data_IF_015706908936
#
_entry.id   IF_015706908936
#
_cell.length_a   1.000
_cell.length_b   1.000
_cell.length_c   1.000
_cell.angle_alpha   90.00
_cell.angle_beta   90.00
_cell.angle_gamma   90.00
#
_symmetry.space_group_name_H-M   'P 1'
#
loop_
_entity.id
_entity.type
_entity.pdbx_description
1 polymer ?
#
# COMPACT_ATOMS: atom_id res chain seq x y z
N UNK A 1 21.85 -17.59 -94.50
CA UNK A 1 23.66 -17.64 -95.16
C UNK A 1 23.83 -16.12 -95.08
N UNK A 2 25.30 -15.98 -93.69
CA UNK A 2 25.83 -14.82 -93.53
C UNK A 2 25.41 -13.60 -92.48
N UNK A 3 25.92 -12.71 -92.06
CA UNK A 3 26.85 -13.03 -91.09
C UNK A 3 27.47 -12.11 -90.12
N UNK A 4 27.28 -11.93 -89.19
CA UNK A 4 28.29 -11.03 -88.24
C UNK A 4 28.36 -9.15 -88.09
N UNK A 5 28.48 -9.27 -86.74
CA UNK A 5 28.76 -8.00 -86.34
C UNK A 5 28.22 -6.14 -86.31
N UNK A 6 28.07 -5.71 -85.39
CA UNK A 6 28.02 -4.03 -85.23
C UNK A 6 29.20 -3.47 -84.95
N UNK A 7 29.25 -2.07 -84.61
CA UNK A 7 29.29 -1.22 -83.76
C UNK A 7 28.82 -0.08 -83.24
N UNK A 8 28.83 0.77 -81.42
CA UNK A 8 29.29 1.41 -81.36
C UNK A 8 29.30 3.17 -81.90
N UNK A 9 29.23 4.40 -81.31
CA UNK A 9 28.62 4.81 -80.34
C UNK A 9 28.98 6.64 -80.30
N UNK A 10 28.71 6.97 -79.52
CA UNK A 10 28.50 8.51 -78.88
C UNK A 10 27.72 10.11 -80.07
N UNK A 11 26.87 11.26 -79.01
CA UNK A 11 27.24 11.33 -78.09
C UNK A 11 26.54 13.06 -77.76
N UNK A 12 25.69 13.35 -76.88
CA UNK A 12 25.90 14.33 -76.15
C UNK A 12 25.20 15.99 -76.80
N UNK A 13 24.19 16.50 -76.14
CA UNK A 13 23.79 17.82 -76.53
C UNK A 13 22.14 18.07 -75.28
N UNK A 14 22.62 18.82 -74.57
CA UNK A 14 21.86 19.65 -73.57
C UNK A 14 21.60 20.79 -73.95
N UNK A 15 20.81 21.58 -72.95
CA UNK A 15 19.81 21.28 -72.23
C UNK A 15 18.21 22.05 -72.57
N UNK A 16 17.29 22.56 -71.82
CA UNK A 16 17.16 23.13 -70.82
C UNK A 16 15.96 22.36 -69.71
N UNK A 17 15.32 23.41 -68.88
CA UNK A 17 14.37 22.60 -67.58
C UNK A 17 13.31 23.34 -68.34
N UNK A 18 12.19 22.64 -67.47
CA UNK A 18 10.88 22.95 -66.77
C UNK A 18 10.72 21.65 -66.05
N UNK A 19 10.98 22.10 -64.38
CA UNK A 19 10.59 20.57 -63.42
C UNK A 19 9.14 21.08 -62.33
N UNK A 20 9.14 19.56 -62.46
CA UNK A 20 7.53 19.88 -61.23
C UNK A 20 8.32 18.37 -60.23
N UNK A 21 8.77 19.22 -58.93
CA UNK A 21 9.23 18.08 -58.49
C UNK A 21 7.91 17.39 -57.18
N UNK A 22 7.94 16.00 -57.21
CA UNK A 22 6.96 15.22 -56.39
C UNK A 22 7.96 14.89 -55.53
N UNK A 23 8.24 15.16 -54.22
CA UNK A 23 8.59 15.00 -53.10
C UNK A 23 8.18 13.92 -52.51
N UNK A 24 9.05 12.50 -52.55
CA UNK A 24 8.86 11.09 -51.97
C UNK A 24 9.35 11.53 -50.88
N UNK A 25 8.90 12.04 -50.18
CA UNK A 25 9.44 12.34 -48.44
C UNK A 25 9.25 11.38 -47.49
N UNK A 26 10.01 10.03 -47.81
CA UNK A 26 9.80 8.59 -47.29
C UNK A 26 10.37 9.53 -45.86
N UNK A 27 9.77 9.26 -44.77
CA UNK A 27 10.03 9.69 -43.28
C UNK A 27 10.87 8.11 -43.08
N UNK A 28 11.81 8.22 -42.40
CA UNK A 28 12.93 6.91 -42.27
C UNK A 28 12.15 6.34 -41.02
N UNK A 29 11.63 5.22 -41.20
CA UNK A 29 10.85 4.30 -39.54
C UNK A 29 11.91 4.50 -38.37
N UNK A 30 11.08 5.57 -37.17
CA UNK A 30 11.40 5.61 -35.76
C UNK A 30 11.72 3.91 -34.98
N UNK A 31 11.46 2.91 -35.99
CA UNK A 31 11.81 1.91 -35.09
C UNK A 31 13.28 1.57 -35.09
N UNK A 32 13.73 1.86 -36.13
CA UNK A 32 15.00 1.08 -36.72
C UNK A 32 16.02 1.76 -35.58
N UNK A 33 16.14 2.68 -35.10
CA UNK A 33 17.18 3.94 -34.41
C UNK A 33 16.88 2.93 -32.99
N UNK A 34 15.57 2.91 -32.69
CA UNK A 34 15.46 2.54 -31.05
C UNK A 34 15.60 0.84 -30.63
N UNK A 35 15.07 -0.34 -31.80
CA UNK A 35 16.00 -1.26 -32.39
C UNK A 35 17.43 -1.51 -31.77
N UNK A 36 18.30 -0.67 -32.89
CA UNK A 36 19.18 -1.05 -32.65
C UNK A 36 20.18 -0.21 -31.42
N UNK A 37 19.70 0.64 -30.71
CA UNK A 37 20.21 1.07 -29.57
C UNK A 37 20.03 0.18 -28.65
N UNK A 38 18.86 -0.73 -28.44
CA UNK A 38 18.55 -1.12 -27.61
C UNK A 38 19.35 -2.94 -27.92
N UNK A 39 19.58 -3.21 -28.91
CA UNK A 39 20.84 -3.90 -29.55
C UNK A 39 22.22 -4.03 -28.81
N UNK A 40 22.56 -2.77 -29.21
CA UNK A 40 23.97 -2.08 -28.75
C UNK A 40 24.11 -2.21 -27.36
N UNK A 41 22.88 -1.80 -26.79
CA UNK A 41 22.68 -2.28 -24.99
C UNK A 41 22.99 -3.37 -24.49
N UNK A 42 22.06 -4.32 -25.05
CA UNK A 42 22.15 -5.95 -24.53
C UNK A 42 23.35 -6.27 -25.00
N UNK A 43 23.74 -6.31 -25.87
CA UNK A 43 25.51 -6.57 -25.94
C UNK A 43 26.61 -6.54 -25.00
N UNK A 44 26.28 -5.04 -25.11
CA UNK A 44 27.17 -4.49 -24.43
C UNK A 44 26.84 -5.16 -22.08
N UNK A 45 25.60 -5.28 -22.25
CA UNK A 45 25.45 -5.71 -21.06
C UNK A 45 25.74 -7.39 -20.90
N UNK A 46 25.73 -8.06 -22.01
CA UNK A 46 26.38 -9.47 -21.77
C UNK A 46 27.75 -9.85 -21.92
N UNK A 47 28.40 -8.62 -22.21
CA UNK A 47 29.74 -8.55 -22.43
C UNK A 47 30.64 -8.31 -21.13
N UNK A 48 29.82 -7.83 -20.34
CA UNK A 48 30.28 -7.03 -19.13
C UNK A 48 29.91 -8.26 -17.97
N UNK A 49 28.36 -8.68 -18.02
CA UNK A 49 27.94 -10.47 -17.22
C UNK A 49 29.46 -11.22 -17.32
N UNK A 50 29.72 -11.29 -18.66
CA UNK A 50 30.84 -12.42 -19.08
C UNK A 50 32.81 -12.32 -18.72
N UNK A 51 32.59 -10.90 -18.24
CA UNK A 51 33.92 -10.11 -17.82
C UNK A 51 33.59 -10.25 -16.45
N UNK A 52 32.63 -10.17 -15.86
CA UNK A 52 32.53 -10.38 -14.40
C UNK A 52 32.52 -11.96 -13.81
N UNK A 53 32.13 -12.47 -14.67
CA UNK A 53 32.48 -14.15 -14.39
C UNK A 53 33.67 -14.58 -14.80
N UNK A 54 34.32 -13.71 -15.81
CA UNK A 54 35.68 -14.84 -16.02
C UNK A 54 36.81 -14.50 -15.22
N UNK A 55 36.67 -13.17 -14.62
CA UNK A 55 37.81 -12.07 -14.07
C UNK A 55 37.52 -11.63 -12.58
N UNK A 56 35.95 -11.80 -12.03
CA UNK A 56 36.00 -12.18 -10.51
C UNK A 56 37.08 -12.55 -9.82
N UNK A 57 37.41 -12.30 -8.39
CA UNK A 57 38.30 -12.91 -7.46
C UNK A 57 37.46 -14.05 -7.09
N UNK A 58 36.14 -14.07 -6.91
CA UNK A 58 35.80 -15.45 -6.45
C UNK A 58 34.26 -15.49 -7.08
N UNK A 59 34.16 -17.06 -6.69
CA UNK A 59 33.23 -17.95 -7.96
C UNK A 59 31.59 -16.81 -7.52
N UNK A 60 31.38 -16.33 -8.55
CA UNK A 60 30.42 -15.66 -8.68
C UNK A 60 28.81 -16.05 -9.52
N UNK A 61 27.55 -15.97 -8.76
CA UNK A 61 26.70 -16.83 -9.14
C UNK A 61 25.79 -15.80 -10.00
N UNK A 62 25.58 -16.63 -11.57
CA UNK A 62 24.73 -15.85 -12.79
C UNK A 62 23.57 -14.66 -12.42
N UNK A 63 22.78 -15.78 -11.53
CA UNK A 63 21.29 -15.49 -10.78
C UNK A 63 21.93 -14.44 -10.07
N UNK A 64 22.51 -14.33 -8.79
CA UNK A 64 22.53 -12.90 -8.31
C UNK A 64 23.12 -11.74 -8.97
N UNK A 65 24.19 -12.02 -9.98
CA UNK A 65 24.32 -10.77 -10.38
C UNK A 65 23.00 -10.14 -11.50
N UNK A 66 22.31 -11.32 -12.38
CA UNK A 66 21.08 -10.94 -13.05
C UNK A 66 19.88 -10.11 -12.13
N UNK A 67 19.77 -10.64 -10.57
CA UNK A 67 18.91 -10.39 -10.19
C UNK A 67 19.60 -8.74 -9.46
N UNK A 68 20.65 -8.65 -8.87
CA UNK A 68 21.37 -7.44 -8.87
C UNK A 68 20.66 -6.25 -9.81
N UNK A 69 21.31 -6.56 -11.30
CA UNK A 69 21.30 -5.49 -12.37
C UNK A 69 19.31 -5.39 -12.41
N UNK A 70 18.94 -6.42 -12.42
CA UNK A 70 17.28 -5.96 -12.34
C UNK A 70 16.69 -4.78 -11.18
N UNK A 71 17.24 -5.21 -9.79
CA UNK A 71 17.08 -4.00 -8.54
C UNK A 71 17.31 -3.00 -8.91
N UNK A 72 19.06 -3.08 -9.92
CA UNK A 72 19.41 -1.89 -10.25
C UNK A 72 18.70 -1.09 -11.24
N UNK A 73 17.75 -1.69 -12.21
CA UNK A 73 17.52 -1.07 -13.15
C UNK A 73 15.85 -0.81 -12.37
N UNK A 74 15.39 -1.66 -12.16
CA UNK A 74 13.71 -1.01 -10.95
C UNK A 74 14.29 0.19 -10.18
N UNK A 75 15.27 0.12 -9.49
CA UNK A 75 15.24 1.26 -8.40
C UNK A 75 15.56 2.26 -8.70
N UNK A 76 16.42 2.19 -10.41
CA UNK A 76 16.65 3.68 -10.97
C UNK A 76 15.54 4.36 -11.39
N UNK A 77 13.44 3.87 -11.39
CA UNK A 77 12.94 4.49 -11.92
C UNK A 77 11.84 5.14 -10.43
N UNK A 78 11.74 4.30 -9.43
CA UNK A 78 11.28 5.13 -8.25
C UNK A 78 11.25 3.85 -7.12
N UNK A 79 11.48 4.41 -5.64
CA UNK A 79 10.90 3.76 -4.44
C UNK A 79 10.10 2.63 -4.73
N UNK A 80 9.04 2.32 -5.17
CA UNK A 80 8.21 1.51 -4.84
C UNK A 80 7.91 0.34 -6.22
N UNK A 81 8.48 0.47 -7.59
CA UNK A 81 8.85 -0.41 -8.44
C UNK A 81 9.93 -1.55 -7.81
N UNK A 82 9.53 -2.77 -7.60
CA UNK A 82 10.43 -3.88 -7.37
C UNK A 82 10.45 -5.46 -7.81
N UNK A 83 11.50 -6.04 -8.24
CA UNK A 83 11.04 -7.20 -8.86
C UNK A 83 10.94 -8.47 -7.37
N UNK A 84 9.77 -8.66 -7.41
CA UNK A 84 9.44 -9.90 -6.46
C UNK A 84 9.59 -11.16 -6.48
N UNK A 85 10.69 -11.85 -5.99
CA UNK A 85 11.17 -13.30 -6.29
C UNK A 85 9.69 -13.99 -5.19
N UNK A 86 9.95 -15.29 -6.25
CA UNK A 86 8.76 -16.02 -5.69
C UNK A 86 8.01 -16.09 -4.15
N UNK A 87 9.08 -16.14 -3.29
CA UNK A 87 8.43 -16.08 -1.88
C UNK A 87 7.80 -14.40 -2.26
N UNK A 88 8.53 -13.70 -2.30
CA UNK A 88 8.30 -12.11 -1.78
C UNK A 88 7.18 -12.18 -2.57
N UNK A 89 6.77 -12.39 -3.78
CA UNK A 89 5.38 -12.26 -4.46
C UNK A 89 4.47 -13.33 -3.65
N UNK A 90 4.62 -14.47 -3.62
CA UNK A 90 3.55 -15.34 -2.36
C UNK A 90 3.26 -14.60 -1.16
N UNK A 91 4.36 -13.93 -0.57
CA UNK A 91 4.06 -12.57 0.83
C UNK A 91 2.72 -11.84 0.17
N UNK A 92 3.46 -11.20 -0.65
CA UNK A 92 2.66 -9.61 -0.86
C UNK A 92 0.83 -10.54 -1.18
N UNK A 93 0.61 -11.92 -1.85
CA UNK A 93 -0.30 -12.26 -1.99
C UNK A 93 -1.35 -12.97 -1.04
N UNK A 94 -0.72 -13.05 -0.04
CA UNK A 94 -1.23 -13.30 1.77
C UNK A 94 -1.53 -12.48 2.53
N UNK A 95 -0.81 -11.01 1.83
CA UNK A 95 -1.31 -9.87 2.81
C UNK A 95 -2.55 -8.99 1.95
N UNK A 96 -2.33 -9.29 0.82
CA UNK A 96 -3.44 -8.32 -0.08
C UNK A 96 -5.00 -9.35 -0.20
N UNK A 97 -4.79 -10.71 0.14
CA UNK A 97 -5.86 -12.08 0.55
C UNK A 97 -6.35 -11.44 1.81
N UNK A 98 -5.73 -10.81 2.90
CA UNK A 98 -5.78 -10.91 4.24
C UNK A 98 -5.72 -12.30 5.22
N UNK A 99 -5.30 -13.18 4.31
CA UNK A 99 -6.10 -14.62 4.94
C UNK A 99 -4.69 -15.59 4.65
N UNK A 100 -4.04 -16.25 5.23
CA UNK A 100 -3.45 -17.85 4.50
C UNK A 100 -3.78 -19.05 5.53
N UNK A 101 -3.51 -20.27 5.11
CA UNK A 101 -3.51 -21.30 5.75
C UNK A 101 -2.38 -21.96 6.63
N UNK A 102 -2.74 -22.26 8.18
CA UNK A 102 -1.64 -22.37 8.99
C UNK A 102 -2.02 -22.24 10.68
N UNK A 103 -1.36 -22.06 11.51
CA UNK A 103 -2.21 -21.83 12.67
C UNK A 103 -1.98 -20.15 13.76
N UNK A 104 -1.74 -19.58 13.18
CA UNK A 104 -1.97 -18.71 13.76
C UNK A 104 -0.99 -18.49 15.07
N UNK A 105 0.18 -18.41 14.99
CA UNK A 105 1.49 -17.87 15.39
C UNK A 105 2.40 -16.93 14.73
N UNK A 106 2.59 -16.03 15.45
CA UNK A 106 3.47 -15.26 15.05
C UNK A 106 5.06 -15.88 15.76
N UNK A 107 6.34 -15.73 15.32
CA UNK A 107 7.69 -17.07 15.41
C UNK A 107 8.33 -15.90 15.33
N UNK A 108 9.51 -16.08 15.66
CA UNK A 108 11.10 -15.06 15.63
C UNK A 108 12.80 -16.18 16.19
N UNK A 109 13.28 -16.13 15.55
CA UNK A 109 14.56 -16.65 16.25
C UNK A 109 15.44 -16.45 17.32
N UNK A 110 15.51 -16.24 18.41
CA UNK A 110 15.73 -15.97 19.62
C UNK A 110 17.15 -16.64 19.53
N UNK A 111 18.35 -16.26 19.80
CA UNK A 111 19.61 -17.09 19.94
C UNK A 111 19.61 -18.11 19.59
N UNK A 112 19.27 -18.19 18.61
CA UNK A 112 19.74 -19.75 17.52
C UNK A 112 18.11 -20.63 17.32
N UNK A 113 17.11 -20.38 18.40
CA UNK A 113 15.98 -20.81 18.83
C UNK A 113 14.78 -20.07 18.07
N UNK A 114 13.70 -20.91 17.43
CA UNK A 114 12.29 -20.54 16.98
C UNK A 114 11.43 -20.68 18.51
N UNK A 115 11.34 -19.24 18.40
CA UNK A 115 10.47 -19.01 19.94
C UNK A 115 8.99 -18.32 19.08
N UNK A 116 8.52 -18.62 19.93
CA UNK A 116 7.01 -18.09 19.30
C UNK A 116 6.62 -16.03 20.26
N UNK A 117 6.85 -15.35 19.31
CA UNK A 117 6.39 -14.01 20.36
C UNK A 117 4.55 -13.76 20.24
N UNK A 118 3.73 -14.36 19.65
CA UNK A 118 2.73 -14.31 20.35
C UNK A 118 1.67 -15.25 19.73
N UNK A 119 0.80 -16.29 19.84
CA UNK A 119 -0.27 -16.80 19.10
C UNK A 119 -1.15 -15.20 19.02
N UNK A 120 -1.90 -15.45 18.12
CA UNK A 120 -2.99 -15.02 17.31
C UNK A 120 -4.33 -15.50 18.00
N UNK A 121 -4.93 -14.21 18.75
CA UNK A 121 -6.70 -14.72 19.55
C UNK A 121 -7.43 -15.53 18.50
N UNK A 122 -8.42 -16.21 18.93
CA UNK A 122 -9.60 -17.23 18.21
C UNK A 122 -8.29 -17.79 17.06
N UNK A 123 -7.10 -18.46 16.72
CA UNK A 123 -6.56 -19.22 16.06
C UNK A 123 -6.44 -20.88 16.81
N UNK A 124 -5.69 -21.51 15.65
CA UNK A 124 -6.14 -23.06 16.26
C UNK A 124 -4.75 -23.11 17.86
N UNK A 125 -3.49 -22.29 16.88
CA UNK A 125 -2.65 -22.01 18.31
C UNK A 125 -2.88 -21.51 19.76
N UNK A 126 -3.95 -20.27 19.66
CA UNK A 126 -4.75 -20.17 21.16
C UNK A 126 -5.39 -20.90 21.67
N UNK A 127 -6.21 -21.53 20.83
CA UNK A 127 -6.78 -22.74 21.47
C UNK A 127 -5.82 -23.45 21.78
N UNK A 128 -5.41 -24.26 21.20
CA UNK A 128 -3.86 -25.40 21.88
C UNK A 128 -3.31 -24.89 22.64
N UNK A 129 -3.21 -23.42 23.17
CA UNK A 129 -2.64 -23.31 24.94
C UNK A 129 -1.47 -22.84 24.37
N UNK A 130 -0.90 -22.54 23.14
CA UNK A 130 0.59 -22.24 22.64
C UNK A 130 0.86 -20.35 23.34
N UNK A 131 1.96 -20.64 23.85
CA UNK A 131 2.14 -19.00 24.62
C UNK A 131 3.06 -18.29 23.94
N UNK A 132 3.26 -16.93 24.59
CA UNK A 132 4.41 -15.92 24.12
C UNK A 132 5.94 -16.51 24.82
N UNK A 133 6.82 -16.88 24.29
CA UNK A 133 8.16 -17.45 24.89
C UNK A 133 7.65 -19.06 24.36
N UNK A 134 7.32 -19.67 24.53
CA UNK A 134 7.40 -21.25 23.98
C UNK A 134 8.34 -21.35 22.78
N UNK A 135 9.51 -22.30 23.37
CA UNK A 135 10.13 -22.65 22.20
C UNK A 135 9.82 -23.81 21.14
N UNK A 136 9.79 -23.50 19.90
CA UNK A 136 9.23 -24.56 19.46
C UNK A 136 10.49 -25.68 18.65
N UNK A 137 10.46 -26.67 19.46
CA UNK A 137 11.94 -27.70 19.03
C UNK A 137 11.77 -28.66 18.17
N UNK A 138 10.55 -28.63 17.53
CA UNK A 138 10.14 -29.77 16.24
C UNK A 138 9.17 -28.98 15.85
N UNK A 139 8.88 -29.75 14.35
CA UNK A 139 7.66 -29.30 13.77
C UNK A 139 7.62 -31.10 13.08
N UNK A 140 6.65 -31.41 12.98
CA UNK A 140 6.02 -32.85 12.99
C UNK A 140 7.29 -33.87 13.21
N UNK A 141 7.68 -33.79 14.38
CA UNK A 141 8.92 -34.39 15.00
C UNK A 141 10.25 -34.27 14.12
N UNK A 142 10.30 -33.16 13.28
CA UNK A 142 11.73 -32.72 13.25
C UNK A 142 12.32 -31.89 13.63
N UNK A 143 13.37 -32.13 14.16
CA UNK A 143 14.53 -30.76 14.83
C UNK A 143 14.29 -29.58 13.76
N UNK A 144 14.03 -28.20 14.95
CA UNK A 144 13.92 -27.14 14.33
C UNK A 144 15.29 -26.33 14.52
N UNK A 145 16.33 -27.05 15.31
CA UNK A 145 17.41 -26.26 15.34
C UNK A 145 18.09 -26.75 14.00
N UNK A 146 19.04 -25.65 13.03
CA UNK A 146 19.62 -25.14 12.04
C UNK A 146 18.29 -25.53 11.22
N UNK A 147 16.98 -25.03 11.11
CA UNK A 147 15.82 -25.08 10.27
C UNK A 147 16.08 -23.19 10.12
N UNK A 148 15.81 -22.86 9.03
CA UNK A 148 15.72 -21.22 8.79
C UNK A 148 14.02 -20.71 9.60
N UNK A 149 14.29 -19.13 9.38
CA UNK A 149 12.58 -18.75 10.01
C UNK A 149 11.49 -19.45 9.33
N UNK A 150 12.06 -19.25 7.40
CA UNK A 150 11.64 -19.58 6.54
C UNK A 150 10.60 -20.72 6.07
N UNK A 151 12.01 -21.99 6.33
CA UNK A 151 11.83 -22.89 6.32
C UNK A 151 10.91 -23.75 7.49
N UNK A 152 10.60 -23.20 8.45
CA UNK A 152 9.44 -23.57 9.34
C UNK A 152 8.20 -22.87 9.16
N UNK A 153 7.83 -21.76 8.48
CA UNK A 153 7.12 -21.13 8.36
C UNK A 153 6.57 -21.60 7.05
N UNK A 154 7.19 -22.66 6.28
CA UNK A 154 6.95 -23.15 4.91
C UNK A 154 6.44 -24.54 5.85
N UNK A 155 6.92 -25.08 7.02
CA UNK A 155 6.27 -26.44 7.36
C UNK A 155 4.98 -26.23 8.10
N UNK A 156 5.08 -24.91 9.22
CA UNK A 156 3.36 -24.61 9.37
C UNK A 156 2.44 -24.16 8.52
N UNK A 157 2.46 -23.93 7.93
CA UNK A 157 1.88 -23.55 6.62
C UNK A 157 1.37 -24.24 5.90
N UNK A 158 0.39 -24.58 5.25
CA UNK A 158 -0.36 -25.86 4.82
C UNK A 158 -1.86 -25.56 4.75
N UNK A 159 -2.49 -26.58 3.64
CA UNK A 159 -3.99 -26.56 3.06
C UNK A 159 -5.01 -26.85 4.59
N UNK A 160 -5.87 -25.86 4.43
CA UNK A 160 -6.97 -26.19 5.48
C UNK A 160 -7.18 -27.59 5.94
N UNK A 161 -7.49 -28.02 7.06
CA UNK A 161 -8.07 -29.15 7.67
C UNK A 161 -6.78 -30.33 7.77
N UNK A 162 -5.64 -29.98 7.59
CA UNK A 162 -4.65 -30.75 7.98
C UNK A 162 -4.11 -30.21 8.99
N UNK A 163 -3.46 -31.73 9.71
CA UNK A 163 -2.74 -31.74 11.05
C UNK A 163 -1.24 -31.18 11.01
N UNK A 164 -0.42 -30.37 11.85
CA UNK A 164 0.43 -30.17 12.23
C UNK A 164 0.86 -30.78 13.69
N UNK A 165 1.87 -31.01 14.19
CA UNK A 165 2.58 -31.42 15.50
C UNK A 165 3.88 -30.69 16.06
N UNK A 166 3.54 -29.76 16.87
CA UNK A 166 4.59 -28.96 17.48
C UNK A 166 4.97 -29.67 18.71
N UNK A 167 6.52 -30.13 18.85
CA UNK A 167 7.14 -30.13 20.16
C UNK A 167 7.62 -28.73 20.43
N UNK A 168 7.18 -28.20 21.74
CA UNK A 168 6.84 -26.97 22.53
C UNK A 168 7.54 -26.93 23.64
N UNK A 169 8.59 -26.15 24.19
CA UNK A 169 9.43 -26.59 25.54
C UNK A 169 8.93 -24.52 26.29
N UNK A 170 8.51 -24.68 27.19
CA UNK A 170 8.10 -23.55 27.75
C UNK A 170 8.85 -23.10 28.79
N UNK A 171 9.08 -22.14 28.69
CA UNK A 171 10.15 -21.17 29.88
C UNK A 171 9.87 -21.84 31.33
N UNK A 172 10.77 -22.21 32.82
CA UNK A 172 10.67 -22.76 33.62
C UNK A 172 9.99 -24.57 33.78
N UNK A 173 9.72 -24.50 32.72
CA UNK A 173 9.34 -26.40 32.25
C UNK A 173 10.53 -27.24 31.99
N UNK A 174 10.80 -27.67 32.82
CA UNK A 174 12.21 -28.94 31.81
C UNK A 174 11.55 -29.61 30.71
N UNK A 175 10.03 -30.31 31.13
CA UNK A 175 9.86 -30.82 29.79
C UNK A 175 9.41 -30.66 28.60
N UNK A 176 9.59 -30.99 27.49
CA UNK A 176 8.73 -30.86 26.34
C UNK A 176 7.84 -31.33 26.21
N UNK A 177 6.37 -30.68 25.19
CA UNK A 177 5.09 -31.26 25.53
C UNK A 177 4.46 -31.49 23.83
N UNK A 178 4.02 -32.03 23.22
CA UNK A 178 3.60 -32.06 21.56
C UNK A 178 2.13 -31.43 21.80
N UNK A 179 1.59 -30.59 21.17
CA UNK A 179 0.76 -29.80 20.26
C UNK A 179 0.33 -30.25 18.86
N UNK A 180 -0.63 -30.81 18.69
CA UNK A 180 -1.18 -31.22 17.73
C UNK A 180 -2.38 -30.22 16.98
N UNK A 181 -2.45 -29.39 16.24
CA UNK A 181 -2.67 -28.27 15.52
C UNK A 181 -3.65 -28.57 14.28
N UNK A 182 -5.08 -28.50 14.06
CA UNK A 182 -5.73 -28.57 12.52
C UNK A 182 -5.35 -27.17 12.12
N UNK A 183 -4.85 -27.13 11.05
CA UNK A 183 -4.63 -25.93 9.90
C UNK A 183 -5.83 -25.41 9.62
N UNK A 184 -6.31 -24.14 9.72
CA UNK A 184 -7.20 -23.11 9.74
C UNK A 184 -6.86 -22.04 8.80
N UNK A 185 -7.72 -21.49 7.54
CA UNK A 185 -7.71 -20.35 7.19
C UNK A 185 -7.39 -19.18 8.35
N UNK A 186 -6.74 -18.78 8.71
CA UNK A 186 -6.13 -17.62 9.37
C UNK A 186 -6.43 -16.48 8.54
N UNK A 187 -7.29 -15.45 9.71
CA UNK A 187 -8.14 -14.13 8.84
C UNK A 187 -6.92 -13.19 9.77
N UNK A 188 -6.57 -12.30 9.11
CA UNK A 188 -6.12 -11.00 9.36
C UNK A 188 -7.22 -10.12 9.29
N UNK A 189 -7.12 -9.46 11.00
CA UNK A 189 -8.61 -8.30 11.15
C UNK A 189 -8.03 -7.01 10.52
N UNK A 190 -8.77 -6.91 8.59
CA UNK A 190 -8.19 -5.33 7.99
C UNK A 190 -9.04 -4.08 9.28
N UNK A 191 -10.36 -4.74 9.56
CA UNK A 191 -11.80 -4.38 10.57
C UNK A 191 -11.51 -4.66 11.42
N UNK A 192 -11.52 -3.46 12.42
CA UNK A 192 -11.53 -3.58 13.77
C UNK A 192 -13.03 -1.98 14.18
N UNK A 193 -14.12 -2.24 15.49
CA UNK A 193 -14.81 -1.73 15.59
C UNK A 193 -15.35 -1.53 17.17
N UNK A 194 -15.64 -0.74 17.12
CA UNK A 194 -16.32 -0.87 18.41
C UNK A 194 -17.01 0.62 18.77
N UNK A 195 -18.70 -0.11 19.88
CA UNK A 195 -19.29 1.48 20.16
C UNK A 195 -18.39 2.28 20.75
N UNK A 196 -18.56 3.28 20.46
CA UNK A 196 -18.09 4.56 21.87
C UNK A 196 -19.49 5.09 22.41
N UNK A 197 -20.17 5.17 22.20
CA UNK A 197 -21.42 5.70 23.27
C UNK A 197 -22.64 5.23 22.24
N UNK A 198 -23.68 5.63 23.38
CA UNK A 198 -25.02 5.49 22.94
C UNK A 198 -25.27 6.43 21.42
N UNK A 199 -25.94 6.00 20.01
CA UNK A 199 -25.73 6.26 18.77
C UNK A 199 -24.47 6.82 18.22
N UNK A 200 -22.57 6.46 18.28
CA UNK A 200 -21.95 6.79 18.00
C UNK A 200 -20.91 5.94 17.84
N UNK A 201 -20.53 5.36 16.81
CA UNK A 201 -19.48 4.40 16.24
C UNK A 201 -18.04 4.59 16.17
N UNK A 202 -17.03 3.75 16.44
CA UNK A 202 -15.91 3.72 15.92
C UNK A 202 -15.53 2.49 15.20
N UNK A 203 -14.60 3.12 13.55
CA UNK A 203 -14.08 1.44 13.19
C UNK A 203 -12.45 2.36 12.45
N UNK A 204 -11.45 1.51 12.97
CA UNK A 204 -10.41 1.00 12.20
C UNK A 204 -10.38 0.39 10.97
N UNK A 205 -9.79 0.99 10.06
CA UNK A 205 -9.23 0.20 8.75
C UNK A 205 -7.56 0.04 9.21
N UNK A 206 -6.83 -1.21 9.34
CA UNK A 206 -5.40 -1.20 9.59
C UNK A 206 -4.42 -1.99 8.18
N UNK A 207 -5.48 -2.31 6.94
CA UNK A 207 -5.39 -2.54 5.76
C UNK A 207 -6.26 -2.64 4.91
N UNK A 208 -6.55 -2.36 3.18
CA UNK A 208 -6.49 -2.54 2.59
C UNK A 208 -6.78 -3.72 1.84
N UNK A 209 -7.68 -4.89 2.24
CA UNK A 209 -7.53 -6.37 1.61
C UNK A 209 -8.69 -6.97 1.26
N UNK A 210 -8.93 -7.99 0.09
CA UNK A 210 -9.50 -8.77 -0.74
C UNK A 210 -11.23 -8.47 -0.10
N UNK A 211 -11.08 -8.72 1.23
CA UNK A 211 -12.65 -8.25 2.05
C UNK A 211 -12.63 -7.34 2.89
N UNK A 212 -12.08 -5.97 2.74
CA UNK A 212 -12.17 -4.84 3.82
C UNK A 212 -13.75 -3.98 3.63
N UNK A 213 -13.78 -4.16 2.28
CA UNK A 213 -15.70 -3.63 1.99
C UNK A 213 -16.37 -4.85 2.54
N UNK A 214 -16.59 -5.88 2.72
CA UNK A 214 -17.44 -7.43 3.06
C UNK A 214 -17.63 -7.05 4.41
N UNK A 215 -16.22 -6.30 5.36
CA UNK A 215 -15.78 -6.37 6.84
C UNK A 215 -16.18 -5.52 7.59
N UNK A 216 -16.28 -4.48 6.41
CA UNK A 216 -16.72 -2.91 7.08
C UNK A 216 -17.88 -3.04 7.11
N UNK A 217 -18.92 -3.54 6.20
CA UNK A 217 -20.12 -3.66 6.10
C UNK A 217 -20.92 -4.28 6.84
N UNK A 218 -20.19 -5.37 7.48
CA UNK A 218 -21.03 -6.39 8.56
C UNK A 218 -19.95 -5.69 9.64
N UNK A 219 -19.22 -4.80 9.76
CA UNK A 219 -18.97 -3.83 11.04
C UNK A 219 -20.06 -2.80 11.22
N UNK A 220 -20.48 -2.00 10.45
CA UNK A 220 -21.49 -0.93 10.20
C UNK A 220 -22.82 -1.44 10.65
N UNK A 221 -23.23 -2.93 10.42
CA UNK A 221 -24.45 -3.10 10.74
C UNK A 221 -24.67 -3.82 12.14
N UNK A 222 -23.46 -3.93 12.68
CA UNK A 222 -23.25 -4.42 13.93
C UNK A 222 -23.66 -3.29 15.08
N UNK A 223 -22.67 -2.06 14.10
CA UNK A 223 -22.35 -0.99 15.13
C UNK A 223 -23.87 -0.56 15.39
N UNK A 224 -24.61 -0.13 14.15
CA UNK A 224 -26.14 0.55 13.84
C UNK A 224 -26.97 -0.61 15.14
N UNK A 225 -27.23 -2.02 15.09
CA UNK A 225 -27.68 -2.61 15.82
C UNK A 225 -27.09 -1.87 17.41
N UNK A 226 -26.21 -1.83 17.37
CA UNK A 226 -25.50 -1.75 18.90
C UNK A 226 -25.66 -0.62 19.67
N UNK A 227 -25.40 0.69 18.80
CA UNK A 227 -26.02 1.76 18.92
C UNK A 227 -27.40 2.06 18.83
N UNK A 228 -28.68 1.46 18.59
CA UNK A 228 -29.80 1.29 18.39
C UNK A 228 -30.51 2.43 17.17
N UNK A 229 -29.59 2.97 16.07
CA UNK A 229 -29.55 3.63 15.11
C UNK A 229 -28.13 4.28 15.17
N UNK A 230 -27.49 4.15 14.31
CA UNK A 230 -26.04 5.10 13.96
C UNK A 230 -26.17 6.18 14.43
N UNK A 231 -25.99 7.37 14.76
CA UNK A 231 -26.00 8.85 15.08
C UNK A 231 -24.99 9.70 14.45
N UNK A 232 -23.92 8.81 14.30
CA UNK A 232 -22.10 9.05 13.64
C UNK A 232 -21.16 8.55 13.79
N UNK A 233 -20.69 8.66 12.96
CA UNK A 233 -19.13 7.64 12.87
C UNK A 233 -17.65 7.86 12.88
N UNK A 234 -16.91 7.40 13.29
CA UNK A 234 -15.58 8.23 13.35
C UNK A 234 -15.00 6.81 12.65
N UNK A 235 -14.43 6.68 11.67
CA UNK A 235 -13.11 5.87 10.50
C UNK A 235 -12.16 6.42 10.75
N UNK A 236 -10.93 5.54 11.30
CA UNK A 236 -9.62 5.63 11.84
C UNK A 236 -8.55 4.80 10.81
N UNK A 237 -8.16 5.73 9.79
CA UNK A 237 -7.10 5.04 8.53
C UNK A 237 -5.63 5.30 9.11
N UNK A 238 -5.65 6.20 10.57
CA UNK A 238 -4.07 6.09 11.14
C UNK A 238 -2.99 4.95 10.84
N UNK A 239 -1.95 5.28 10.57
CA UNK A 239 -1.02 3.73 10.39
C UNK A 239 -1.50 3.02 9.60
N UNK A 240 -2.61 3.20 8.38
CA UNK A 240 -3.00 2.19 7.73
C UNK A 240 -2.34 2.93 6.61
N UNK A 241 -1.16 1.67 5.63
CA UNK A 241 -0.33 1.92 4.59
C UNK A 241 -0.96 1.53 3.39
N UNK A 242 -2.52 1.28 3.36
CA UNK A 242 -3.10 1.24 1.92
C UNK A 242 -3.39 -0.26 2.04
N UNK A 243 -3.53 -0.22 0.43
CA UNK A 243 -3.75 -1.41 0.06
C UNK A 243 -3.88 -1.91 -1.98
N UNK A 244 -5.23 -2.46 -1.39
CA UNK A 244 -5.82 -2.73 -2.81
C UNK A 244 -6.66 -1.68 -3.52
N UNK A 245 -6.34 -0.87 -4.03
CA UNK A 245 -7.22 0.30 -5.26
C UNK A 245 -8.52 0.16 -4.98
N UNK A 246 -9.03 -1.12 -5.66
CA UNK A 246 -10.33 -2.07 -5.73
C UNK A 246 -11.20 -1.90 -4.23
N UNK A 247 -10.67 -2.09 -3.14
CA UNK A 247 -11.22 -1.61 -1.86
C UNK A 247 -11.01 -0.64 -1.33
N UNK A 248 -10.30 0.28 -1.84
CA UNK A 248 -10.35 1.82 -1.34
C UNK A 248 -11.83 2.47 -2.12
N UNK A 249 -11.92 2.11 -3.51
CA UNK A 249 -13.40 2.38 -4.09
C UNK A 249 -14.51 1.52 -3.62
N UNK A 250 -14.49 0.18 -3.02
CA UNK A 250 -15.36 0.09 -2.55
C UNK A 250 -16.20 0.24 -0.93
N UNK A 251 -14.90 0.77 -0.09
CA UNK A 251 -15.37 1.35 0.82
C UNK A 251 -15.55 2.81 1.05
N UNK A 252 -15.34 3.58 0.22
CA UNK A 252 -15.69 4.96 -0.38
C UNK A 252 -17.51 4.97 -0.93
N UNK A 253 -17.36 3.85 -1.55
CA UNK A 253 -18.82 3.51 -2.35
C UNK A 253 -19.65 3.56 -0.85
N UNK A 254 -19.49 2.82 0.04
CA UNK A 254 -20.31 2.75 1.19
C UNK A 254 -20.75 3.67 1.27
N UNK A 255 -20.27 5.06 1.76
CA UNK A 255 -20.22 6.13 2.28
C UNK A 255 -20.88 7.30 1.13
N UNK A 256 -20.48 7.50 -0.16
CA UNK A 256 -21.00 7.97 -1.62
C UNK A 256 -22.10 7.58 -1.75
N UNK A 257 -23.07 8.56 -2.12
CA UNK A 257 -24.38 7.79 -2.65
C UNK A 257 -23.82 7.84 -4.35
N UNK A 258 -23.39 9.34 -5.15
CA UNK A 258 -22.42 9.11 -6.38
C UNK A 258 -21.85 10.18 -6.18
N UNK A 259 -21.06 10.21 -7.93
CA UNK A 259 -19.97 10.75 -7.77
C UNK A 259 -18.83 10.20 -8.58
N UNK A 260 -17.43 11.32 -8.71
CA UNK A 260 -16.58 10.24 -9.43
C UNK A 260 -15.32 10.04 -7.60
N UNK A 261 -15.01 8.60 -7.56
CA UNK A 261 -14.56 8.73 -5.88
C UNK A 261 -13.26 8.73 -6.15
N UNK A 262 -12.19 8.06 -7.70
CA UNK A 262 -11.26 8.35 -7.64
C UNK A 262 -10.84 7.95 -9.88
N UNK A 263 -9.87 9.17 -10.09
CA UNK A 263 -9.38 8.50 -11.16
C UNK A 263 -7.92 8.21 -11.06
N UNK A 264 -7.50 7.33 -11.97
CA UNK A 264 -5.88 7.29 -12.94
C UNK A 264 -5.76 7.70 -13.66
N UNK A 265 -4.49 8.27 -14.31
CA UNK A 265 -3.91 8.42 -15.07
C UNK A 265 -2.67 8.13 -15.51
N UNK A 266 -2.42 7.32 -16.36
CA UNK A 266 -1.29 6.48 -17.08
C UNK A 266 -0.78 6.55 -18.54
N UNK A 267 0.10 5.80 -19.03
CA UNK A 267 0.76 5.74 -20.58
C UNK A 267 -0.45 5.06 -21.26
N UNK A 268 -0.92 3.81 -20.84
CA UNK A 268 -1.91 3.36 -21.45
C UNK A 268 -3.36 3.69 -21.31
N UNK A 269 -4.18 3.41 -22.64
CA UNK A 269 -5.51 3.59 -22.27
C UNK A 269 -6.13 3.03 -21.12
N UNK A 270 -5.71 1.68 -20.89
CA UNK A 270 -6.58 0.66 -20.05
C UNK A 270 -5.50 0.99 -18.44
N UNK A 271 -4.51 1.98 -18.33
CA UNK A 271 -4.60 2.40 -17.15
C UNK A 271 -5.41 3.90 -16.84
N UNK A 272 -5.80 4.46 -17.16
CA UNK A 272 -6.52 5.96 -17.53
C UNK A 272 -8.11 5.21 -16.83
N UNK A 273 -8.48 5.09 -15.57
CA UNK A 273 -9.52 4.48 -15.30
C UNK A 273 -10.61 5.38 -14.46
N UNK A 274 -11.25 5.88 -14.11
CA UNK A 274 -12.58 6.55 -13.62
C UNK A 274 -13.11 5.42 -13.07
N UNK A 275 -13.44 5.53 -11.36
CA UNK A 275 -14.45 4.90 -10.23
C UNK A 275 -15.10 5.87 -9.73
N UNK A 276 -16.37 5.58 -10.18
CA UNK A 276 -17.55 6.26 -9.39
C UNK A 276 -18.39 5.35 -8.45
N UNK A 277 -19.11 6.37 -7.25
CA UNK A 277 -19.86 5.36 -6.23
C UNK A 277 -21.52 5.79 -6.74
N UNK A 278 -22.27 4.41 -6.12
CA UNK A 278 -23.48 4.01 -6.41
C UNK A 278 -24.53 3.85 -5.19
N UNK A 279 -25.67 4.72 -5.35
CA UNK A 279 -26.42 5.01 -4.26
C UNK A 279 -26.99 3.69 -3.57
N UNK A 280 -27.26 2.51 -3.53
CA UNK A 280 -28.23 1.29 -3.39
C UNK A 280 -27.01 1.00 -1.99
N UNK A 281 -27.54 0.73 -0.79
CA UNK A 281 -27.22 0.55 0.45
C UNK A 281 -25.65 1.74 1.06
N UNK A 282 -25.95 2.83 0.43
CA UNK A 282 -25.44 3.71 0.76
C UNK A 282 -25.67 4.32 2.25
N UNK A 283 -24.75 4.28 3.48
CA UNK A 283 -24.57 4.80 4.80
C UNK A 283 -24.80 6.25 4.91
N UNK A 284 -25.32 7.12 3.93
CA UNK A 284 -25.25 8.76 4.42
C UNK A 284 -25.66 9.24 4.89
N UNK A 285 -26.89 8.79 6.21
CA UNK A 285 -27.48 9.28 7.36
C UNK A 285 -26.97 10.28 8.33
N UNK A 286 -25.83 9.76 8.86
CA UNK A 286 -24.90 10.30 9.69
C UNK A 286 -23.77 11.32 9.67
N UNK A 287 -23.68 12.13 10.37
CA UNK A 287 -21.94 12.59 10.08
C UNK A 287 -21.06 11.99 10.26
N UNK A 288 -19.77 12.11 9.62
CA UNK A 288 -18.77 11.09 10.17
C UNK A 288 -17.56 11.76 10.05
N UNK A 289 -16.21 11.23 10.68
CA UNK A 289 -14.69 12.30 11.09
C UNK A 289 -14.40 10.95 10.59
N UNK A 290 -12.65 11.44 9.68
CA UNK A 290 -12.07 10.58 9.34
C UNK A 290 -10.53 11.16 9.78
N UNK A 291 -10.23 10.12 11.33
CA UNK A 291 -8.65 10.13 11.55
C UNK A 291 -7.38 9.75 10.46
N UNK A 292 -6.76 10.56 10.23
CA UNK A 292 -5.58 10.55 9.57
C UNK A 292 -3.87 11.12 10.12
N UNK A 293 -3.46 10.32 9.96
CA UNK A 293 -2.01 11.03 10.39
C UNK A 293 -0.55 10.84 8.86
N UNK A 294 0.34 11.02 9.26
CA UNK A 294 1.57 10.44 8.08
C UNK A 294 1.90 9.41 7.70
N UNK A 295 1.22 8.22 9.00
CA UNK A 295 0.95 6.74 8.41
C UNK A 295 0.32 6.37 7.21
N UNK A 296 -1.21 7.40 7.34
CA UNK A 296 -2.00 7.08 6.41
C UNK A 296 -1.45 6.95 4.73
N UNK A 297 -1.29 6.35 4.42
CA UNK A 297 -0.86 6.05 2.86
C UNK A 297 -1.94 5.54 1.96
N UNK A 298 -1.34 6.11 0.35
CA UNK A 298 -1.91 4.62 -0.64
C UNK A 298 -3.34 5.20 -1.02
N UNK A 299 -4.25 3.49 -0.89
CA UNK A 299 -5.68 3.40 -0.38
C UNK A 299 -6.70 3.87 0.56
N UNK A 300 -5.51 4.30 1.41
CA UNK A 300 -6.30 4.89 2.70
C UNK A 300 -6.67 6.96 2.41
N UNK A 301 -5.55 7.04 1.74
CA UNK A 301 -5.38 8.72 1.20
C UNK A 301 -6.72 8.64 0.04
N UNK A 302 -7.18 7.60 -0.79
CA UNK A 302 -8.38 7.33 -1.44
C UNK A 302 -9.19 7.47 -0.87
N UNK A 303 -9.85 6.90 0.19
CA UNK A 303 -10.97 7.23 0.94
C UNK A 303 -10.79 8.48 1.66
N UNK A 304 -10.12 8.97 2.38
CA UNK A 304 -9.80 10.36 3.04
C UNK A 304 -9.78 11.69 2.28
N UNK A 305 -9.50 10.91 0.49
CA UNK A 305 -9.78 12.62 -0.14
C UNK A 305 -10.95 12.21 -0.57
N UNK A 306 -11.32 11.16 -1.15
CA UNK A 306 -12.88 11.21 -1.80
C UNK A 306 -13.97 11.49 -0.59
N UNK A 307 -14.00 11.10 0.48
CA UNK A 307 -14.88 12.04 1.61
C UNK A 307 -14.72 13.51 1.96
N UNK A 308 -13.94 13.50 1.22
CA UNK A 308 -13.04 15.47 1.86
C UNK A 308 -13.63 16.13 1.11
N UNK A 309 -13.47 15.27 -0.77
CA UNK A 309 -13.73 16.55 -1.48
C UNK A 309 -15.26 16.26 -1.94
N UNK A 310 -16.15 15.43 -1.68
CA UNK A 310 -17.26 15.45 -1.32
C UNK A 310 -18.25 15.65 -0.38
N UNK A 311 -17.60 16.30 0.71
CA UNK A 311 -17.82 16.67 1.81
C UNK A 311 -18.89 15.99 2.73
N UNK A 312 -18.66 14.77 2.55
CA UNK A 312 -18.99 13.41 3.70
C UNK A 312 -18.39 13.56 4.27
N UNK A 313 -17.15 13.51 4.89
CA UNK A 313 -16.79 13.85 5.96
C UNK A 313 -16.39 14.75 6.59
N UNK A 314 -15.74 15.03 8.02
CA UNK A 314 -14.89 15.71 7.51
C UNK A 314 -13.08 14.95 8.49
N UNK A 315 -11.79 15.76 7.59
CA UNK A 315 -10.65 14.32 7.92
C UNK A 315 -9.83 15.54 8.98
N UNK A 316 -9.43 14.91 10.03
CA UNK A 316 -8.95 15.28 11.34
C UNK A 316 -7.39 14.57 11.51
N UNK A 317 -6.46 15.38 12.08
CA UNK A 317 -5.52 14.77 12.16
C UNK A 317 -3.86 15.38 11.81
N UNK A 318 -3.05 14.76 11.04
CA UNK A 318 -1.70 15.37 10.46
C UNK A 318 -1.93 14.47 9.12
N UNK A 319 -1.12 15.71 8.20
CA UNK A 319 -1.02 15.56 6.78
C UNK A 319 -0.47 14.30 6.45
N UNK A 320 -0.89 13.34 5.38
CA UNK A 320 -0.76 12.29 5.13
C UNK A 320 0.29 12.07 4.36
N UNK A 321 0.84 10.82 4.01
CA UNK A 321 1.95 10.31 3.43
C UNK A 321 2.52 11.06 2.31
N UNK A 322 1.62 10.78 1.35
CA UNK A 322 1.68 11.52 -0.02
C UNK A 322 1.55 10.29 -1.16
N UNK A 323 1.08 8.82 -0.88
CA UNK A 323 1.63 8.59 -1.95
C UNK A 323 0.31 8.29 -3.05
N UNK A 324 0.64 8.97 -4.23
CA UNK A 324 -0.39 9.30 -5.29
C UNK A 324 -0.26 8.52 -6.55
N UNK A 325 0.67 7.04 -6.68
CA UNK A 325 0.80 6.15 -7.44
C UNK A 325 0.68 4.87 -7.48
N UNK A 326 -0.09 4.39 -8.53
CA UNK A 326 -0.55 2.99 -8.52
C UNK A 326 0.15 1.69 -8.64
N UNK A 327 0.69 0.90 -8.22
CA UNK A 327 1.60 -0.28 -8.97
C UNK A 327 0.77 -1.43 -9.52
N UNK A 328 1.07 -1.73 -10.98
CA UNK A 328 0.75 -2.75 -11.48
C UNK A 328 1.48 -4.11 -11.27
N UNK A 329 1.18 -5.35 -10.44
CA UNK A 329 1.35 -6.62 -10.17
C UNK A 329 1.56 -7.71 -11.60
N UNK A 330 2.17 -7.90 -12.36
CA UNK A 330 2.73 -8.43 -13.58
C UNK A 330 3.61 -9.63 -13.40
N UNK A 331 2.79 -10.77 -13.34
CA UNK A 331 3.66 -12.05 -12.57
C UNK A 331 4.40 -12.34 -13.87
N UNK A 332 5.75 -14.04 -13.42
CA UNK A 332 5.96 -13.99 -14.29
C UNK A 332 6.18 -15.37 -14.47
N UNK A 333 7.00 -16.55 -15.43
CA UNK A 333 6.90 -17.72 -15.41
C UNK A 333 7.42 -18.54 -14.48
N UNK A 334 7.95 -17.80 -14.20
CA UNK A 334 8.96 -18.53 -12.89
C UNK A 334 8.57 -18.54 -11.44
N UNK A 335 6.95 -17.83 -11.55
CA UNK A 335 6.54 -17.28 -10.54
C UNK A 335 6.84 -16.46 -9.43
N UNK A 336 7.74 -15.51 -10.25
CA UNK A 336 8.13 -14.54 -9.74
C UNK A 336 6.98 -13.39 -10.11
N UNK A 337 7.17 -12.27 -9.47
CA UNK A 337 6.77 -10.40 -10.54
C UNK A 337 7.53 -9.53 -10.65
N UNK A 338 7.39 -9.02 -11.77
CA UNK A 338 7.50 -7.30 -11.21
C UNK A 338 6.40 -6.50 -10.49
N UNK A 339 6.46 -5.70 -9.83
CA UNK A 339 5.88 -4.62 -9.38
C UNK A 339 5.80 -3.22 -10.09
N UNK A 340 5.08 -2.56 -11.21
CA UNK A 340 5.57 -1.46 -10.75
C UNK A 340 4.68 -0.46 -11.75
N UNK A 341 5.28 0.75 -10.69
CA UNK A 341 4.40 2.06 -10.99
C UNK A 341 4.00 2.06 -12.70
N UNK A 342 2.73 2.32 -12.57
CA UNK A 342 1.91 2.62 -13.94
C UNK A 342 1.25 3.72 -14.53
N UNK A 343 0.50 4.06 -13.19
CA UNK A 343 -0.06 5.38 -13.51
C UNK A 343 -0.35 6.28 -12.13
N UNK A 344 -0.32 7.42 -12.08
CA UNK A 344 -0.66 8.01 -10.68
C UNK A 344 -2.36 8.01 -10.51
N UNK A 345 -2.47 8.55 -9.35
CA UNK A 345 -4.30 9.07 -8.74
C UNK A 345 -4.17 10.05 -8.50
N UNK A 346 -5.59 10.47 -8.48
CA UNK A 346 -5.94 12.14 -8.35
C UNK A 346 -7.34 11.80 -7.94
N UNK A 347 -7.97 12.83 -6.43
CA UNK A 347 -8.65 13.19 -6.19
C UNK A 347 -10.03 13.21 -6.74
N UNK A 348 -11.16 13.51 -6.38
CA UNK A 348 -12.63 13.86 -7.12
C UNK A 348 -12.79 15.21 -7.76
N UNK A 349 -11.85 15.88 -7.16
CA UNK A 349 -11.57 17.45 -7.64
C UNK A 349 -10.47 18.06 -8.40
N UNK A 350 -9.22 16.53 -8.57
CA UNK A 350 -8.61 16.69 -9.43
C UNK A 350 -7.14 17.02 -9.05
N UNK A 351 -6.98 17.04 -7.66
CA UNK A 351 -5.74 17.69 -6.43
C UNK A 351 -4.92 16.08 -6.70
N UNK A 352 -3.85 16.17 -7.25
CA UNK A 352 -2.70 14.96 -6.80
C UNK A 352 -2.14 14.90 -5.77
N UNK A 353 -2.38 14.28 -5.21
CA UNK A 353 -1.83 13.57 -3.43
C UNK A 353 -0.14 13.23 -4.06
N UNK A 354 0.10 13.23 -5.01
CA UNK A 354 1.89 12.65 -5.13
C UNK A 354 2.67 13.44 -4.63
N UNK A 355 2.91 13.22 -3.61
CA UNK A 355 4.44 14.24 -2.61
C UNK A 355 3.97 15.36 -1.76
N UNK A 356 2.56 14.95 -1.60
CA UNK A 356 1.73 16.18 -0.69
C UNK A 356 0.96 14.92 0.28
N UNK A 357 0.15 14.07 -0.39
CA UNK A 357 -0.99 14.13 0.53
C UNK A 357 -2.27 14.53 0.78
N UNK A 358 -3.12 14.11 1.85
CA UNK A 358 -4.44 14.82 2.00
C UNK A 358 -4.04 15.87 3.14
N UNK A 359 -4.21 17.24 3.24
CA UNK A 359 -3.97 17.47 4.43
C UNK A 359 -5.96 17.22 4.96
N UNK A 360 -5.38 17.23 6.60
CA UNK A 360 -6.99 17.51 7.16
C UNK A 360 -7.61 19.18 7.50
N UNK A 361 -9.10 18.89 7.37
CA UNK A 361 -9.75 19.86 7.52
C UNK A 361 -9.43 20.77 9.28
N UNK A 362 -9.58 19.23 9.79
CA UNK A 362 -8.80 19.83 11.23
C UNK A 362 -7.62 19.38 11.60
N UNK A 363 -6.55 20.41 11.51
CA UNK A 363 -5.36 20.00 11.87
C UNK A 363 -4.86 19.41 13.38
N UNK A 364 -4.85 18.22 13.70
CA UNK A 364 -4.71 18.31 14.81
C UNK A 364 -3.31 17.39 15.54
N UNK A 365 -2.39 17.90 15.68
CA UNK A 365 -1.25 16.82 16.00
C UNK A 365 -1.23 16.20 17.69
N UNK A 366 -1.38 15.02 17.64
CA UNK A 366 -0.69 13.91 18.82
C UNK A 366 0.68 14.25 19.50
N UNK A 367 1.62 14.58 18.48
CA UNK A 367 3.04 15.01 18.52
C UNK A 367 2.97 16.11 19.29
N UNK A 368 2.86 17.24 19.38
CA UNK A 368 2.77 18.04 20.36
C UNK A 368 2.18 18.01 21.60
N UNK A 369 1.29 17.22 21.52
CA UNK A 369 0.93 16.51 23.27
C UNK A 369 2.24 15.53 24.05
N UNK A 370 3.02 14.79 22.96
CA UNK A 370 3.74 13.73 23.10
C UNK A 370 5.34 14.15 23.28
N UNK A 371 5.55 15.49 22.60
CA UNK A 371 7.03 15.77 22.46
C UNK A 371 7.53 16.81 23.65
N UNK A 372 6.39 16.40 24.43
CA UNK A 372 6.68 17.15 25.94
C UNK A 372 7.26 16.12 26.96
N UNK A 373 8.09 15.42 26.19
CA UNK A 373 8.41 14.12 26.70
C UNK A 373 10.04 13.42 25.87
N UNK A 374 9.80 13.55 24.54
CA UNK A 374 11.01 13.19 23.57
C UNK A 374 11.25 14.15 22.60
N UNK A 375 13.01 13.81 22.37
CA UNK A 375 13.60 14.73 21.58
C UNK A 375 12.98 15.52 20.09
N UNK A 376 12.79 16.29 19.82
CA UNK A 376 12.71 16.67 18.17
C UNK A 376 14.33 16.20 17.69
N UNK A 377 14.17 15.87 16.04
CA UNK A 377 14.83 15.34 15.56
C UNK A 377 14.65 14.76 14.61
N UNK A 378 13.63 13.64 14.50
CA UNK A 378 13.13 12.76 13.32
C UNK A 378 12.35 13.55 12.36
N UNK A 379 12.79 13.96 11.44
CA UNK A 379 11.88 14.27 10.11
C UNK A 379 10.94 13.36 9.98
N UNK A 380 9.75 13.45 9.65
CA UNK A 380 8.58 12.85 9.27
C UNK A 380 8.58 11.86 8.06
N UNK A 381 8.91 10.51 7.59
CA UNK A 381 8.92 9.81 6.61
C UNK A 381 8.13 10.03 5.86
N UNK A 382 7.70 10.75 4.50
CA UNK A 382 6.76 10.94 3.35
C UNK A 382 7.44 10.84 2.17
N UNK A 383 6.45 10.26 1.22
CA UNK A 383 7.10 10.04 0.10
C UNK A 383 8.00 11.34 -0.18
N UNK A 384 7.18 12.66 -0.44
CA UNK A 384 8.66 13.55 -0.96
C UNK A 384 9.97 13.56 -0.16
N UNK A 385 10.08 13.00 1.01
CA UNK A 385 11.63 12.61 1.61
C UNK A 385 11.92 11.18 0.92
N UNK A 386 11.71 10.42 -0.06
CA UNK A 386 11.83 9.15 -0.54
C UNK A 386 12.99 9.93 -1.48
N UNK A 387 14.15 8.88 -1.98
CA UNK A 387 15.72 9.19 -2.49
C UNK A 387 14.71 8.68 -4.03
N UNK A 388 14.62 9.61 -4.82
CA UNK A 388 13.98 9.52 -5.78
C UNK A 388 12.77 9.56 -6.19
N UNK A 389 11.80 9.58 -4.89
CA UNK A 389 10.22 9.79 -5.76
C UNK A 389 9.71 10.29 -6.92
N UNK A 390 8.49 10.09 -7.03
CA UNK A 390 8.23 10.74 -8.10
C UNK A 390 7.57 12.16 -7.53
N UNK A 391 8.05 12.73 -8.46
CA UNK A 391 7.70 14.48 -8.12
C UNK A 391 5.92 14.61 -9.17
N UNK A 392 5.58 16.09 -8.88
CA UNK A 392 4.27 16.03 -9.70
C UNK A 392 4.15 15.35 -11.06
N UNK A 393 2.86 15.96 -12.19
CA UNK A 393 3.11 16.03 -12.89
C UNK A 393 2.98 17.77 -13.40
N UNK A 394 3.08 17.95 -15.04
CA UNK A 394 3.40 19.25 -15.54
C UNK A 394 1.61 19.22 -15.95
N UNK A 395 0.79 20.28 -14.98
CA UNK A 395 -0.41 20.09 -15.54
C UNK A 395 -1.47 19.51 -14.50
N UNK A 396 -0.58 19.19 -13.13
CA UNK A 396 -1.67 19.21 -11.63
C UNK A 396 -2.28 20.46 -11.08
N UNK A 397 -3.08 20.56 -10.57
CA UNK A 397 -3.46 21.50 -10.54
C UNK A 397 -2.40 22.42 -8.83
N UNK A 398 -1.89 23.44 -9.21
CA UNK A 398 -0.74 24.16 -7.73
C UNK A 398 -2.01 24.41 -6.91
N UNK A 399 -1.90 23.50 -5.69
CA UNK A 399 -1.95 23.64 -4.52
C UNK A 399 -1.02 24.77 -3.73
N UNK A 400 -1.82 25.30 -2.96
CA UNK A 400 -0.47 26.60 -1.59
C UNK A 400 0.27 25.28 -1.27
N UNK A 401 1.58 25.46 -1.64
CA UNK A 401 2.57 24.92 -0.59
C UNK A 401 2.07 24.99 0.51
N UNK A 402 2.44 23.75 1.80
CA UNK A 402 1.64 23.70 2.63
C UNK A 402 2.75 24.87 3.47
N UNK A 403 2.09 26.24 4.26
CA UNK A 403 2.72 26.82 5.32
C UNK A 403 3.86 26.07 5.85
N UNK A 404 5.18 26.99 6.05
CA UNK A 404 6.34 26.28 6.65
C UNK A 404 5.85 26.29 8.18
N UNK A 405 5.53 25.27 9.06
CA UNK A 405 5.22 25.45 10.39
C UNK A 405 6.79 25.64 11.13
N UNK A 406 6.55 27.29 11.40
CA UNK A 406 7.67 27.85 12.17
C UNK A 406 8.11 26.93 13.37
N UNK A 407 9.35 26.43 13.35
CA UNK A 407 9.67 26.12 14.33
C UNK A 407 10.48 26.94 15.35
N UNK A 408 9.16 27.07 16.32
CA UNK A 408 8.73 28.10 17.72
C UNK A 408 10.09 27.64 18.55
N UNK A 409 10.61 28.27 19.06
CA UNK A 409 11.64 28.27 20.41
C UNK A 409 11.11 28.22 21.49
N UNK A 410 11.39 27.17 22.36
CA UNK A 410 11.18 26.82 23.88
C UNK A 410 10.56 27.34 24.50
N UNK A 411 9.87 26.26 25.38
CA UNK A 411 8.76 26.23 26.74
C UNK A 411 9.62 25.88 27.55
N UNK A 412 9.00 25.83 28.80
CA UNK A 412 9.75 24.95 29.69
C UNK A 412 8.91 24.24 30.40
N UNK A 413 9.68 22.64 30.72
CA UNK A 413 8.46 21.52 30.79
C UNK A 413 7.25 21.62 32.16
N UNK A 414 6.77 20.80 31.92
CA UNK A 414 5.27 20.79 32.89
C UNK A 414 4.81 19.05 32.84
N UNK A 415 4.89 18.17 33.93
CA UNK A 415 4.79 16.95 34.11
C UNK A 415 3.38 16.12 33.19
N UNK A 416 3.38 16.03 32.47
CA UNK A 416 2.51 14.26 32.16
C UNK A 416 2.97 13.88 31.10
N UNK A 417 3.45 12.78 30.96
CA UNK A 417 4.15 11.94 29.87
C UNK A 417 2.32 11.22 29.31
N UNK A 418 1.38 11.91 28.79
CA UNK A 418 0.13 10.98 28.65
C UNK A 418 -0.16 9.89 27.87
N UNK A 419 -0.30 8.69 28.61
CA UNK A 419 -0.10 7.31 27.91
C UNK A 419 -1.11 7.02 26.89
N UNK A 420 -1.23 7.94 25.59
CA UNK A 420 -1.96 8.08 24.40
C UNK A 420 -1.82 6.57 23.94
N UNK A 421 -2.90 6.08 23.97
CA UNK A 421 -3.50 5.06 23.22
C UNK A 421 -4.68 5.33 22.19
N UNK A 422 -3.84 5.06 20.66
CA UNK A 422 -4.80 5.29 19.60
C UNK A 422 -6.35 4.52 19.82
N UNK A 423 -7.47 5.07 19.36
CA UNK A 423 -8.61 4.46 19.58
C UNK A 423 -9.08 4.43 21.08
N UNK A 424 -8.52 4.41 22.07
CA UNK A 424 -9.37 4.55 23.56
C UNK A 424 -9.78 5.74 23.78
N UNK A 425 -11.20 5.94 24.41
CA UNK A 425 -11.81 7.42 25.25
C UNK A 425 -11.04 7.80 26.09
N UNK A 426 -10.35 8.89 26.20
CA UNK A 426 -10.01 9.74 27.70
C UNK A 426 -8.32 9.27 27.33
N UNK A 427 -7.87 8.59 26.35
CA UNK A 427 -6.40 8.73 25.62
C UNK A 427 -5.88 9.03 24.71
N UNK A 428 -7.01 8.82 23.72
CA UNK A 428 -6.89 9.66 22.56
C UNK A 428 -7.76 10.81 22.03
N UNK A 429 -6.51 11.85 22.25
CA UNK A 429 -7.65 13.27 22.42
C UNK A 429 -7.80 13.43 20.57
N UNK A 430 -7.48 13.04 19.84
CA UNK A 430 -7.72 13.10 18.30
C UNK A 430 -9.45 12.17 18.31
N UNK A 431 -9.77 11.01 18.67
CA UNK A 431 -11.04 10.04 18.85
C UNK A 431 -11.87 11.09 19.74
N UNK A 432 -11.25 11.63 20.87
CA UNK A 432 -12.29 12.39 21.99
C UNK A 432 -13.15 13.36 21.36
N UNK A 433 -11.77 14.24 20.76
CA UNK A 433 -12.25 15.29 19.61
C UNK A 433 -13.06 15.11 18.83
N UNK A 434 -12.79 14.49 18.12
CA UNK A 434 -14.21 13.44 16.49
C UNK A 434 -15.11 13.23 17.37
N UNK A 435 -15.04 12.78 18.95
CA UNK A 435 -16.92 12.42 19.32
C UNK A 435 -17.32 13.71 19.68
N UNK A 436 -16.72 14.59 20.04
CA UNK A 436 -17.47 16.06 20.63
C UNK A 436 -18.20 16.87 19.45
N UNK A 437 -17.18 16.80 18.03
CA UNK A 437 -17.79 17.51 17.00
C UNK A 437 -19.12 16.67 16.72
N UNK A 438 -19.09 15.18 16.85
CA UNK A 438 -20.25 14.47 16.11
C UNK A 438 -21.31 14.56 17.25
N UNK A 439 -21.03 14.72 18.38
CA UNK A 439 -21.94 15.64 19.30
C UNK A 439 -22.62 16.88 19.08
N UNK A 440 -21.77 17.99 19.15
CA UNK A 440 -21.83 19.10 19.07
C UNK A 440 -22.68 19.10 17.83
N UNK A 441 -22.61 18.51 16.74
CA UNK A 441 -23.40 18.65 15.42
C UNK A 441 -25.17 18.34 15.78
N UNK A 442 -24.70 17.05 16.20
CA UNK A 442 -26.37 16.92 16.69
C UNK A 442 -27.30 17.49 17.71
N UNK A 443 -26.72 18.09 18.50
CA UNK A 443 -26.76 19.57 19.63
C UNK A 443 -27.17 20.79 18.26
N UNK A 444 -26.39 21.19 17.72
CA UNK A 444 -26.67 22.07 16.85
C UNK A 444 -27.92 21.93 15.73
N UNK A 445 -27.82 20.95 15.20
CA UNK A 445 -28.94 20.65 14.51
C UNK A 445 -30.32 20.83 15.12
N UNK A 446 -30.28 19.98 16.37
CA UNK A 446 -31.68 20.36 16.80
C UNK A 446 -31.77 21.64 17.46
N UNK A 447 -30.98 22.30 17.92
CA UNK A 447 -31.12 23.94 18.21
C UNK A 447 -31.88 24.75 16.64
N UNK A 448 -31.19 24.42 15.74
CA UNK A 448 -31.87 24.89 14.54
C UNK A 448 -33.09 24.71 14.25
N UNK A 449 -33.42 23.49 14.14
CA UNK A 449 -35.11 22.86 14.07
C UNK A 449 -35.86 23.30 15.27
N UNK A 450 -35.46 23.64 16.50
CA UNK A 450 -36.54 24.32 16.84
C UNK A 450 -36.77 25.58 17.09
N UNK A 451 -36.01 26.63 16.11
CA UNK A 451 -35.92 27.92 15.77
C UNK A 451 -36.80 28.40 14.54
N UNK A 452 -36.52 27.34 13.82
CA UNK A 452 -36.89 27.40 12.64
C UNK A 452 -38.23 26.66 12.12
N UNK A 453 -38.98 26.21 13.23
CA UNK A 453 -40.55 25.58 13.29
C UNK A 453 -40.94 25.73 14.51
#
# INVERSE_FOLDING_TARGET
MKSKRAPWVASVGLAVLVAVLFSSGGQPARGGAAAKESYEGLETFTNILSIIQKNYVDDVQTKQLIEGAINGMLASLDPHSAYLTPDLYKELQVDTKGSFGGLGIEITNRNGLLTVVSPIEDTPAYRAGVKSGDQIMKINGEFTKDMTLVDAVKKMRGPKDTKVTLTLKRENTPEVFDVTMTREIIKIQSVKWKKLEPGYGYVRLTQFQERTDDDLERALKALDKETAGLQGLVLDLRNDPGGLLTQAVRVADLFLESGLIVYTDGRLENQKQKYFARKPGTWSDFPMVVLVNGGTASASEIVAGALQDHKRALVLGTQTFGKGSVQTILPLDDNSALRLTTARYYTPSGRSIQALGIVPDIVMDQTTLLAKAEKPGGALLREANLPRHLGHSKGDRDLPAPAKGDDAPGGAPGESAINVKEGELGSDPQLDHSLELLKSWQVFKTFVARRDG
#
